data_IF_237489007087
#
_entry.id   IF_237489007087
#
_cell.length_a   1.000
_cell.length_b   1.000
_cell.length_c   1.000
_cell.angle_alpha   90.00
_cell.angle_beta   90.00
_cell.angle_gamma   90.00
#
_symmetry.space_group_name_H-M   'P 1'
#
loop_
_entity.id
_entity.type
_entity.pdbx_description
1 polymer ?
#
# COMPACT_ATOMS: atom_id res chain seq x y z
N UNK A 1 -13.51 16.45 -6.05
CA UNK A 1 -13.57 15.53 -4.36
C UNK A 1 -12.83 14.45 -4.55
N UNK A 2 -11.78 14.81 -3.25
CA UNK A 2 -11.20 13.57 -3.11
C UNK A 2 -11.69 12.82 -1.53
N UNK A 3 -12.35 12.04 -2.18
CA UNK A 3 -12.71 10.77 -0.95
C UNK A 3 -11.92 9.72 -1.03
N UNK A 4 -11.52 8.97 0.22
CA UNK A 4 -11.03 7.90 -0.11
C UNK A 4 -11.73 6.73 -0.59
N UNK A 5 -11.38 5.58 -0.83
CA UNK A 5 -11.83 4.61 -1.42
C UNK A 5 -12.23 3.32 -0.05
N UNK A 6 -13.52 2.30 -0.46
CA UNK A 6 -13.66 1.51 0.92
C UNK A 6 -13.99 0.53 0.30
N UNK A 7 -12.76 -0.46 0.72
CA UNK A 7 -12.68 -1.91 0.65
C UNK A 7 -13.70 -2.81 1.28
N UNK A 8 -13.90 -4.06 1.79
CA UNK A 8 -14.59 -4.69 2.56
C UNK A 8 -13.85 -5.98 3.02
N UNK A 9 -13.36 -5.85 4.26
CA UNK A 9 -12.60 -7.41 4.45
C UNK A 9 -13.85 -8.49 5.41
N UNK A 10 -13.27 -9.94 4.97
CA UNK A 10 -14.84 -10.81 5.19
C UNK A 10 -13.55 -11.64 6.90
N UNK A 11 -13.46 -11.07 7.99
CA UNK A 11 -13.03 -11.79 8.96
C UNK A 11 -13.91 -11.91 10.29
N UNK A 12 -13.87 -13.18 10.98
CA UNK A 12 -15.37 -13.76 11.87
C UNK A 12 -15.58 -12.25 12.78
N UNK A 13 -16.77 -11.64 12.56
CA UNK A 13 -17.26 -10.99 14.19
C UNK A 13 -17.21 -9.04 13.77
N UNK A 14 -16.45 -8.54 13.02
CA UNK A 14 -16.52 -7.03 12.80
C UNK A 14 -16.08 -6.93 11.29
N UNK A 15 -16.92 -6.51 10.36
CA UNK A 15 -16.65 -5.85 9.22
C UNK A 15 -16.06 -4.68 9.15
N UNK A 16 -14.97 -4.60 9.49
CA UNK A 16 -14.34 -3.27 9.03
C UNK A 16 -14.43 -2.73 7.29
N UNK A 17 -14.19 -1.94 7.06
CA UNK A 17 -13.61 -1.62 5.32
C UNK A 17 -12.72 -1.00 5.92
N UNK A 18 -11.70 -1.97 4.62
CA UNK A 18 -10.41 -1.54 4.01
C UNK A 18 -10.38 0.18 3.89
N UNK A 19 -10.11 0.86 4.40
CA UNK A 19 -10.15 1.95 3.44
C UNK A 19 -8.83 2.44 2.76
N UNK A 20 -8.64 2.43 1.82
CA UNK A 20 -7.05 2.82 0.74
C UNK A 20 -7.10 4.17 0.47
N UNK A 21 -6.29 5.22 0.81
CA UNK A 21 -5.79 6.18 0.04
C UNK A 21 -5.59 6.16 -1.74
N UNK A 22 -6.47 7.11 -2.60
CA UNK A 22 -6.17 7.15 -3.89
C UNK A 22 -4.68 7.52 -3.78
N UNK A 23 -4.16 8.31 -3.43
CA UNK A 23 -2.82 8.56 -3.57
C UNK A 23 -1.61 7.16 -3.48
N UNK A 24 -2.18 6.52 -2.45
CA UNK A 24 -1.25 5.12 -2.23
C UNK A 24 -1.31 3.84 -3.51
N UNK A 25 -3.23 3.87 -4.12
CA UNK A 25 -3.29 3.00 -5.13
C UNK A 25 -2.72 3.93 -6.27
N UNK A 26 -3.17 5.23 -6.81
CA UNK A 26 -2.21 6.13 -7.51
C UNK A 26 -0.17 5.54 -7.55
N UNK A 27 -0.01 5.47 -6.39
CA UNK A 27 1.78 5.24 -6.20
C UNK A 27 2.07 3.68 -6.72
N UNK A 28 0.90 3.29 -6.47
CA UNK A 28 1.30 1.32 -6.10
C UNK A 28 0.89 0.86 -7.75
N UNK A 29 0.39 1.87 -8.76
CA UNK A 29 -0.08 1.58 -9.65
C UNK A 29 1.14 0.28 -10.88
N UNK A 30 0.96 -0.59 -11.35
CA UNK A 30 2.19 -1.40 -12.28
C UNK A 30 1.69 -0.96 -13.72
N UNK A 31 0.81 -0.21 -13.91
CA UNK A 31 0.89 -0.05 -15.71
C UNK A 31 2.27 0.61 -15.94
N UNK A 32 3.07 0.10 -17.26
CA UNK A 32 4.13 0.22 -17.45
C UNK A 32 4.75 1.64 -17.88
N UNK A 33 4.28 2.93 -17.50
CA UNK A 33 4.28 4.24 -17.64
C UNK A 33 4.40 4.31 -15.82
N UNK A 34 3.97 3.80 -14.66
CA UNK A 34 4.06 4.23 -13.75
C UNK A 34 5.11 2.50 -12.70
N UNK A 35 5.60 1.58 -13.50
CA UNK A 35 6.26 0.75 -12.78
C UNK A 35 6.94 0.09 -13.97
N UNK A 36 8.49 -0.38 -13.50
CA UNK A 36 9.18 -1.29 -13.97
C UNK A 36 9.27 -2.19 -13.72
N UNK A 37 8.59 -3.65 -14.90
CA UNK A 37 8.71 -5.39 -14.13
C UNK A 37 9.53 -6.22 -13.89
N UNK A 38 10.52 -5.41 -15.16
CA UNK A 38 12.02 -6.12 -15.24
C UNK A 38 12.81 -5.61 -14.14
N UNK A 39 12.47 -4.45 -13.51
CA UNK A 39 13.38 -3.90 -11.93
C UNK A 39 13.00 -3.57 -11.11
N UNK A 40 11.57 -4.12 -10.76
CA UNK A 40 10.83 -4.09 -9.76
C UNK A 40 10.70 -2.52 -9.22
N UNK A 41 10.97 -1.35 -9.93
CA UNK A 41 10.77 0.03 -9.69
C UNK A 41 9.84 0.61 -10.15
N UNK A 42 9.32 1.42 -9.30
CA UNK A 42 8.54 2.82 -9.39
C UNK A 42 8.99 4.06 -10.48
N UNK A 43 8.21 4.06 -11.31
CA UNK A 43 8.31 5.57 -12.21
C UNK A 43 7.38 6.03 -11.79
N UNK A 44 6.20 6.25 -10.55
CA UNK A 44 5.66 7.50 -10.33
C UNK A 44 6.64 8.51 -9.99
N UNK A 45 6.09 10.03 -10.01
CA UNK A 45 6.52 10.90 -9.79
C UNK A 45 5.80 11.42 -8.09
N UNK A 46 6.75 11.15 -7.97
CA UNK A 46 6.21 11.68 -6.21
C UNK A 46 5.78 13.14 -5.68
N UNK A 47 6.27 14.15 -6.23
CA UNK A 47 5.69 15.55 -6.07
C UNK A 47 4.37 15.85 -7.11
N UNK A 48 4.04 14.76 -8.10
CA UNK A 48 2.62 15.31 -8.99
C UNK A 48 1.43 13.91 -8.44
N UNK A 49 1.66 12.82 -8.07
CA UNK A 49 1.35 12.12 -7.36
C UNK A 49 -0.03 12.19 -6.47
N UNK A 50 -0.11 13.15 -5.65
CA UNK A 50 -1.43 14.38 -5.18
C UNK A 50 -2.45 14.52 -6.34
N UNK A 51 -1.75 15.17 -7.44
CA UNK A 51 -2.57 15.67 -8.14
C UNK A 51 -2.89 14.77 -9.42
N UNK A 52 -2.08 13.75 -9.75
CA UNK A 52 -2.38 12.78 -10.84
C UNK A 52 -3.38 11.70 -9.97
N UNK A 53 -4.11 11.55 -8.65
CA UNK A 53 -4.71 10.65 -7.89
C UNK A 53 -5.97 11.34 -8.06
N UNK A 54 -6.48 11.18 -9.33
CA UNK A 54 -8.19 11.88 -9.41
C UNK A 54 -8.78 10.56 -10.09
N UNK A 55 -9.47 11.01 -9.94
CA UNK A 55 -10.61 9.69 -10.70
C UNK A 55 -11.21 10.93 -11.46
N UNK A 56 -11.63 10.14 -12.71
CA UNK A 56 -13.01 10.55 -13.83
C UNK A 56 -14.03 10.59 -13.07
N UNK A 57 -14.72 9.80 -12.36
CA UNK A 57 -16.15 9.52 -11.52
C UNK A 57 -15.65 8.68 -10.96
N UNK A 58 -17.41 8.24 -10.18
CA UNK A 58 -17.40 6.97 -9.76
C UNK A 58 -18.00 5.48 -10.83
N UNK A 59 -17.90 6.37 -12.14
CA UNK A 59 -18.08 5.03 -12.95
C UNK A 59 -16.67 4.68 -13.84
N UNK A 60 -15.43 5.19 -13.14
CA UNK A 60 -14.35 5.00 -13.80
C UNK A 60 -13.17 4.21 -12.37
N UNK A 61 -14.63 3.45 -11.21
CA UNK A 61 -13.86 2.59 -10.78
C UNK A 61 -15.01 1.45 -10.48
N UNK A 62 -14.50 0.09 -10.81
CA UNK A 62 -15.16 -0.98 -11.45
C UNK A 62 -14.09 -2.13 -10.26
N UNK A 63 -15.18 -3.10 -9.42
CA UNK A 63 -14.79 -4.20 -9.07
C UNK A 63 -15.04 -5.31 -10.52
N UNK A 64 -14.19 -6.07 -11.12
CA UNK A 64 -14.29 -7.18 -12.31
C UNK A 64 -14.54 -8.59 -11.52
N UNK A 65 -15.47 -9.42 -11.45
CA UNK A 65 -15.69 -10.79 -10.82
C UNK A 65 -15.12 -10.41 -9.19
N UNK A 66 -15.10 -9.50 -8.82
CA UNK A 66 -14.98 -9.98 -6.90
C UNK A 66 -13.76 -9.85 -6.97
N UNK A 67 -12.93 -10.41 -7.31
CA UNK A 67 -11.34 -10.46 -7.63
C UNK A 67 -10.64 -9.41 -7.44
N UNK A 68 -11.01 -7.60 -8.50
CA UNK A 68 -10.17 -7.62 -9.24
C UNK A 68 -10.45 -5.84 -8.80
N UNK A 69 -9.81 -5.00 -8.48
CA UNK A 69 -10.41 -3.68 -8.43
C UNK A 69 -9.89 -2.97 -9.61
N UNK A 70 -10.52 -2.06 -10.39
CA UNK A 70 -10.04 -1.40 -11.60
C UNK A 70 -10.23 -0.02 -11.03
N UNK A 71 -9.66 0.85 -12.15
CA UNK A 71 -9.26 2.70 -11.51
C UNK A 71 -9.27 2.67 -12.87
N UNK A 72 -9.66 4.04 -13.69
CA UNK A 72 -9.40 4.70 -14.56
C UNK A 72 -9.39 6.02 -14.01
N UNK A 73 -7.72 6.90 -13.94
CA UNK A 73 -7.82 8.23 -13.29
C UNK A 73 -7.75 8.74 -14.41
N UNK A 74 -8.03 10.35 -14.31
CA UNK A 74 -8.19 11.24 -15.12
C UNK A 74 -7.16 11.79 -16.26
N UNK A 75 -6.12 11.24 -16.09
CA UNK A 75 -5.17 11.38 -17.02
C UNK A 75 -4.94 10.19 -18.05
N UNK A 76 -5.61 9.35 -17.93
CA UNK A 76 -6.02 8.13 -18.68
C UNK A 76 -5.66 6.80 -18.26
N UNK A 77 -4.53 7.06 -17.61
CA UNK A 77 -3.87 5.73 -16.69
C UNK A 77 -4.75 4.62 -16.02
N UNK A 78 -4.64 3.55 -16.37
CA UNK A 78 -5.45 1.99 -15.46
C UNK A 78 -4.60 1.71 -14.61
N UNK A 79 -5.27 1.56 -13.07
CA UNK A 79 -4.52 0.71 -12.15
C UNK A 79 -5.57 -0.63 -12.37
N UNK A 80 -4.72 -1.82 -11.84
CA UNK A 80 -5.51 -3.18 -11.25
C UNK A 80 -4.86 -3.73 -10.18
N UNK A 81 -5.56 -3.87 -9.23
CA UNK A 81 -5.60 -4.45 -7.95
C UNK A 81 -5.93 -5.90 -7.66
N UNK A 82 -5.07 -7.01 -7.29
CA UNK A 82 -6.10 -7.92 -6.90
C UNK A 82 -6.36 -7.55 -5.62
N UNK A 83 -7.74 -7.95 -5.41
CA UNK A 83 -8.42 -7.78 -3.91
C UNK A 83 -7.51 -8.35 -2.65
N UNK A 84 -6.88 -9.79 -3.12
CA UNK A 84 -6.32 -10.31 -2.08
C UNK A 84 -5.10 -10.35 -1.79
N UNK A 85 -4.36 -9.36 -2.76
CA UNK A 85 -3.07 -8.33 -2.62
C UNK A 85 -3.45 -7.09 -1.75
N UNK A 86 -4.27 -6.55 -1.75
CA UNK A 86 -4.94 -5.56 -1.25
C UNK A 86 -4.93 -5.87 0.46
N UNK A 87 -5.29 -6.79 0.59
CA UNK A 87 -6.41 -7.53 1.48
C UNK A 87 -5.26 -7.85 2.25
N UNK A 88 -3.84 -8.59 2.19
CA UNK A 88 -2.26 -9.20 2.45
C UNK A 88 -2.04 -8.46 2.95
N UNK A 89 -1.65 -7.06 1.97
CA UNK A 89 -0.78 -5.74 2.39
C UNK A 89 -1.06 -5.40 3.23
N UNK A 90 -2.56 -5.01 3.49
CA UNK A 90 -3.45 -4.25 4.69
C UNK A 90 -2.61 -4.49 6.05
N UNK A 91 -1.80 -3.69 6.22
CA UNK A 91 -1.62 -3.77 7.57
C UNK A 91 -2.71 -2.51 8.87
N UNK A 92 -2.78 -3.13 9.84
CA UNK A 92 -3.51 -2.37 10.98
C UNK A 92 -2.66 -1.66 11.83
N UNK A 93 -2.61 -0.46 11.63
CA UNK A 93 -1.69 0.27 12.85
C UNK A 93 -1.78 -0.29 14.25
N UNK A 94 -0.95 -1.58 14.48
CA UNK A 94 -0.91 -1.82 15.77
C UNK A 94 0.48 -1.61 16.67
N UNK A 95 0.28 -1.43 17.53
CA UNK A 95 1.82 -0.54 18.19
C UNK A 95 2.59 -1.86 18.32
N UNK A 96 3.57 -1.87 17.60
CA UNK A 96 5.07 -2.97 17.58
C UNK A 96 5.39 -2.76 19.00
N UNK A 97 5.30 -3.90 19.61
CA UNK A 97 6.34 -3.90 21.08
C UNK A 97 7.58 -4.69 20.62
N UNK A 98 8.38 -3.36 20.90
CA UNK A 98 10.05 -3.45 20.27
C UNK A 98 10.80 -3.94 21.56
N UNK A 99 10.50 -4.24 22.68
CA UNK A 99 10.91 -4.54 23.64
C UNK A 99 11.38 -5.90 23.58
N UNK A 100 11.07 -6.77 22.77
CA UNK A 100 11.81 -7.81 22.38
C UNK A 100 12.16 -8.02 21.17
N UNK A 101 12.71 -6.87 20.76
CA UNK A 101 13.51 -6.71 19.31
C UNK A 101 14.47 -6.18 19.23
N UNK A 102 14.22 -4.45 20.02
CA UNK A 102 15.19 -3.83 20.14
C UNK A 102 15.36 -3.23 21.79
N UNK A 103 17.21 -3.56 21.47
CA UNK A 103 17.81 -2.81 23.12
C UNK A 103 18.80 -1.76 22.74
N UNK A 104 18.18 -0.65 23.37
CA UNK A 104 19.10 0.76 23.39
C UNK A 104 20.54 0.44 23.98
N UNK A 105 21.60 1.38 22.63
CA UNK A 105 23.16 1.31 22.81
C UNK A 105 23.58 0.83 24.20
N UNK A 106 22.86 2.13 24.62
CA UNK A 106 23.14 2.41 26.40
C UNK A 106 22.98 1.81 27.26
N UNK A 107 21.59 0.34 27.20
CA UNK A 107 21.79 -0.31 27.79
C UNK A 107 21.84 -1.78 27.76
N UNK A 108 23.07 -1.88 26.69
CA UNK A 108 23.87 -2.66 26.08
C UNK A 108 25.06 -3.25 27.12
N UNK A 109 25.42 -4.30 27.62
CA UNK A 109 26.77 -4.50 28.34
C UNK A 109 27.75 -5.30 27.73
N UNK A 110 28.87 -4.98 28.14
CA UNK A 110 30.18 -5.22 27.29
C UNK A 110 29.86 -6.68 26.55
N UNK A 111 29.48 -7.91 27.18
CA UNK A 111 29.11 -9.02 26.63
C UNK A 111 28.15 -9.43 25.53
N UNK A 112 27.73 -8.47 25.41
CA UNK A 112 26.58 -8.28 24.52
C UNK A 112 27.00 -7.33 23.13
N UNK A 113 27.76 -6.76 23.76
CA UNK A 113 28.75 -6.12 21.97
C UNK A 113 28.92 -7.00 21.13
N UNK A 114 28.10 -7.20 19.74
CA UNK A 114 28.11 -7.65 18.67
C UNK A 114 29.78 -7.36 18.35
N UNK A 115 30.31 -8.71 18.73
CA UNK A 115 32.34 -9.10 18.08
C UNK A 115 31.95 -9.70 16.61
N UNK A 116 32.71 -9.74 15.32
CA UNK A 116 32.54 -10.76 14.54
C UNK A 116 33.87 -11.85 14.76
N UNK A 117 33.83 -12.45 15.28
CA UNK A 117 34.78 -13.25 15.61
C UNK A 117 35.49 -13.52 13.55
N UNK A 118 37.06 -13.36 13.81
CA UNK A 118 37.62 -13.09 12.17
C UNK A 118 38.26 -14.57 12.66
#
# INVERSE_FOLDING_TARGET
MNRPMHVKKCTRNVKKPLVVPLVWLRDHCRDPRSYNEATNQRKSNAVNLLKDAKIKGMQSVSINDGTKLAILWKDGLQSEFLIDDLLSSSQVDLSADLAGYVKPWKQLNKEELPRMQM
#
